data_IF_669903520919
#
_entry.id   IF_669903520919
#
_cell.length_a   1.000
_cell.length_b   1.000
_cell.length_c   1.000
_cell.angle_alpha   90.00
_cell.angle_beta   90.00
_cell.angle_gamma   90.00
#
_symmetry.space_group_name_H-M   'P 1'
#
loop_
_entity.id
_entity.type
_entity.pdbx_description
1 polymer ?
#
# COMPACT_ATOMS: atom_id res chain seq x y z
N UNK A 1 -1.60 -29.57 -5.97
CA UNK A 1 -1.70 -28.41 -5.58
C UNK A 1 -0.36 -28.27 -4.92
N UNK A 2 0.11 -27.09 -4.84
CA UNK A 2 1.65 -26.48 -4.35
C UNK A 2 1.22 -25.41 -3.74
N UNK A 3 1.92 -24.86 -2.72
CA UNK A 3 2.39 -23.58 -1.84
C UNK A 3 3.49 -23.33 -1.87
N UNK A 4 3.54 -21.98 -2.33
CA UNK A 4 4.89 -21.37 -2.21
C UNK A 4 4.68 -19.95 -1.44
N UNK A 5 5.86 -19.76 -0.49
CA UNK A 5 6.20 -18.30 -0.14
C UNK A 5 6.91 -17.20 -1.07
N UNK A 6 6.54 -16.16 -1.46
CA UNK A 6 6.86 -14.95 -1.91
C UNK A 6 7.59 -14.25 -1.01
N UNK A 7 8.76 -13.76 -1.14
CA UNK A 7 8.96 -12.36 -0.08
C UNK A 7 9.79 -11.10 -1.35
N UNK A 8 9.33 -10.27 -1.00
CA UNK A 8 9.89 -9.07 -1.30
C UNK A 8 10.09 -8.04 -0.49
N UNK A 9 11.05 -7.10 -0.87
CA UNK A 9 11.36 -5.96 -0.53
C UNK A 9 11.30 -4.73 -1.51
N UNK A 10 10.60 -3.92 -0.82
CA UNK A 10 10.15 -2.24 -1.81
C UNK A 10 10.62 -1.44 -1.27
N UNK A 11 11.07 -0.22 -1.97
CA UNK A 11 11.17 1.23 -1.75
C UNK A 11 9.73 2.02 -1.92
N UNK A 12 9.60 2.88 -1.13
CA UNK A 12 8.35 3.74 -1.85
C UNK A 12 8.51 5.34 -1.32
N UNK A 13 8.37 6.00 -2.35
CA UNK A 13 8.18 7.66 -2.00
C UNK A 13 6.85 7.63 -1.72
N UNK A 14 6.74 9.28 -0.86
CA UNK A 14 5.71 9.69 -0.04
C UNK A 14 4.50 9.77 -0.88
N UNK A 15 4.80 9.97 -2.24
CA UNK A 15 3.74 10.31 -3.62
C UNK A 15 3.17 8.48 -3.57
N UNK A 16 4.17 7.56 -3.90
CA UNK A 16 3.65 6.35 -3.88
C UNK A 16 2.84 5.66 -2.88
N UNK A 17 2.75 5.89 -1.29
CA UNK A 17 2.10 5.84 0.00
C UNK A 17 1.33 6.63 -0.69
N UNK A 18 0.64 7.20 -0.77
CA UNK A 18 -0.39 8.10 -0.78
C UNK A 18 -1.13 7.89 -2.12
N UNK A 19 -0.41 6.84 -3.35
CA UNK A 19 -1.52 6.97 -4.01
C UNK A 19 -1.92 5.09 -3.79
N UNK A 20 -1.08 4.81 -3.06
CA UNK A 20 -1.67 2.87 -2.57
C UNK A 20 -2.41 3.04 -1.87
N UNK A 21 -2.22 4.24 -0.65
CA UNK A 21 -3.99 4.36 0.51
C UNK A 21 -4.90 5.01 -0.38
N UNK A 22 -4.95 5.67 -1.31
CA UNK A 22 -6.22 5.58 -2.06
C UNK A 22 -6.92 4.86 -2.91
N UNK A 23 -5.72 3.95 -3.31
CA UNK A 23 -6.09 2.49 -4.02
C UNK A 23 -6.96 1.14 -3.07
N UNK A 24 -6.77 1.58 -1.67
CA UNK A 24 -7.28 0.69 -0.90
C UNK A 24 -9.14 1.15 -0.54
N UNK A 25 -9.54 0.51 0.07
CA UNK A 25 -11.23 0.39 0.39
C UNK A 25 -11.60 0.98 1.52
N UNK A 26 -10.39 1.20 2.71
CA UNK A 26 -10.55 1.70 3.88
C UNK A 26 -9.86 3.48 4.24
N UNK A 27 -8.69 4.19 2.98
CA UNK A 27 -8.63 5.16 2.38
C UNK A 27 -9.18 5.66 0.94
N UNK A 28 -10.35 5.06 0.62
CA UNK A 28 -10.79 5.76 -0.66
C UNK A 28 -10.79 7.40 -0.29
N UNK A 29 -10.73 8.27 -1.08
CA UNK A 29 -10.63 9.72 -0.84
C UNK A 29 -12.35 9.80 -0.75
N UNK A 30 -13.63 9.49 -1.03
CA UNK A 30 -14.92 9.52 -0.46
C UNK A 30 -15.37 9.60 0.73
N UNK A 31 -14.22 8.73 1.52
CA UNK A 31 -14.51 8.40 2.98
C UNK A 31 -13.87 9.97 3.57
N UNK A 32 -13.28 10.55 3.09
CA UNK A 32 -12.47 11.92 3.83
C UNK A 32 -13.12 13.67 3.01
N UNK A 33 -13.89 13.06 2.12
CA UNK A 33 -15.20 14.40 1.68
C UNK A 33 -14.16 15.17 1.34
N UNK A 34 -14.44 16.85 1.79
CA UNK A 34 -13.60 17.54 1.65
C UNK A 34 -12.10 17.50 2.18
N UNK A 35 -11.92 17.10 3.18
CA UNK A 35 -10.45 16.80 3.85
C UNK A 35 -9.64 15.50 3.45
N UNK A 36 -9.81 15.45 2.37
CA UNK A 36 -9.21 14.57 1.37
C UNK A 36 -7.70 14.87 1.16
N UNK A 37 -7.27 16.44 0.87
CA UNK A 37 -6.56 16.84 0.99
C UNK A 37 -5.51 17.51 1.90
N UNK A 38 -6.28 18.11 3.17
CA UNK A 38 -5.69 17.90 4.27
C UNK A 38 -4.93 16.29 4.90
N UNK A 39 -5.79 15.62 4.60
CA UNK A 39 -5.46 14.56 5.55
C UNK A 39 -4.10 13.77 4.67
N UNK A 40 -3.32 14.03 3.29
CA UNK A 40 -2.85 13.87 2.71
C UNK A 40 -1.22 14.67 3.12
N UNK A 41 -1.39 16.04 3.31
CA UNK A 41 -0.41 17.01 3.31
C UNK A 41 -0.04 17.04 4.87
N UNK A 42 -1.01 16.20 6.06
CA UNK A 42 -1.03 16.18 7.31
C UNK A 42 0.33 15.11 6.90
N UNK A 43 -0.39 13.66 6.27
CA UNK A 43 0.67 12.63 5.91
C UNK A 43 1.94 13.01 5.33
N UNK A 44 2.41 13.43 4.45
CA UNK A 44 3.92 14.53 3.87
C UNK A 44 4.35 14.99 5.01
N UNK A 45 3.89 15.65 5.64
CA UNK A 45 4.57 16.19 6.97
C UNK A 45 4.75 15.69 7.75
N UNK A 46 3.93 14.43 8.23
CA UNK A 46 4.71 13.02 9.28
C UNK A 46 5.32 11.93 8.78
N UNK A 47 5.32 11.94 7.87
CA UNK A 47 6.73 10.81 7.20
C UNK A 47 7.44 11.35 6.58
N UNK A 48 7.71 12.72 5.78
CA UNK A 48 8.43 13.04 5.38
C UNK A 48 8.50 12.21 3.64
N UNK A 49 9.40 12.72 3.05
CA UNK A 49 9.96 12.46 1.45
C UNK A 49 10.11 11.03 1.36
N UNK A 50 10.55 10.11 2.34
CA UNK A 50 11.08 8.79 2.17
C UNK A 50 12.83 8.53 2.15
N UNK A 51 13.44 7.88 1.60
CA UNK A 51 12.65 6.30 0.69
C UNK A 51 11.69 5.52 2.16
N UNK A 52 10.57 4.95 1.91
CA UNK A 52 9.98 4.00 3.00
C UNK A 52 9.98 2.69 2.93
N UNK A 53 10.87 1.99 3.58
CA UNK A 53 10.94 0.34 2.85
C UNK A 53 9.63 -0.73 3.21
N UNK A 54 9.39 -1.17 2.22
CA UNK A 54 8.23 -2.46 2.92
C UNK A 54 9.01 -3.75 2.86
N UNK A 55 8.68 -4.39 3.33
CA UNK A 55 9.27 -5.90 3.99
C UNK A 55 7.78 -6.81 3.87
N UNK A 56 7.36 -7.30 2.63
CA UNK A 56 6.20 -8.25 2.34
C UNK A 56 6.86 -9.65 2.09
N UNK A 57 5.35 -10.24 2.54
CA UNK A 57 5.73 -11.98 1.72
C UNK A 57 4.08 -12.69 1.42
N UNK A 58 4.10 -12.97 0.36
CA UNK A 58 2.92 -13.21 -0.21
C UNK A 58 2.79 -15.44 0.01
N UNK A 59 2.03 -16.20 0.62
CA UNK A 59 1.60 -17.27 0.15
C UNK A 59 0.64 -17.59 -1.07
N UNK A 60 1.29 -18.23 -1.99
CA UNK A 60 0.26 -18.69 -3.59
C UNK A 60 0.86 -20.16 -3.59
N UNK A 61 -1.14 -20.34 -3.59
CA UNK A 61 -1.51 -22.09 -3.35
C UNK A 61 -1.92 -21.60 -5.53
N UNK A 62 -1.56 -22.56 -5.57
CA UNK A 62 -1.49 -23.06 -6.87
C UNK A 62 -2.37 -24.61 -6.89
N UNK A 63 -3.24 -24.41 -7.42
CA UNK A 63 -4.40 -25.62 -7.93
C UNK A 63 -4.65 -25.59 -9.00
N UNK A 64 -4.68 -26.89 -9.92
CA UNK A 64 -5.50 -27.19 -10.78
C UNK A 64 -6.48 -27.77 -10.82
N UNK A 65 -7.36 -27.65 -11.44
CA UNK A 65 -9.39 -28.72 -11.60
C UNK A 65 -8.56 -30.08 -12.26
N UNK A 66 -8.56 -31.08 -12.08
CA UNK A 66 -8.92 -32.32 -12.57
C UNK A 66 -9.29 -32.25 -13.72
#
# INVERSE_FOLDING_TARGET
MTETRVRFTRDWTIDQVLGYLASTSFAAPHLFAERAQEFQDRLRDRLGDGPFEESSSFEVILAARP
#
